data_IF_570520075665
#
_entry.id   IF_570520075665
#
_cell.length_a   1.000
_cell.length_b   1.000
_cell.length_c   1.000
_cell.angle_alpha   90.00
_cell.angle_beta   90.00
_cell.angle_gamma   90.00
#
_symmetry.space_group_name_H-M   'P 1'
#
loop_
_entity.id
_entity.type
_entity.pdbx_description
1 polymer ?
#
# COMPACT_ATOMS: atom_id res chain seq x y z
N UNK A 1 8.21 -5.20 2.15
CA UNK A 1 8.29 -6.71 2.57
C UNK A 1 7.28 -6.97 1.92
N UNK A 2 5.87 -7.24 2.12
CA UNK A 2 4.96 -8.17 1.64
C UNK A 2 4.41 -7.75 -0.39
N UNK A 3 4.71 -6.25 -0.59
CA UNK A 3 4.64 -5.57 -1.56
C UNK A 3 5.61 -6.51 -2.76
N UNK A 4 7.03 -6.83 -2.23
CA UNK A 4 7.72 -7.49 -2.89
C UNK A 4 7.25 -8.29 -3.11
N UNK A 5 7.32 -9.29 -2.23
CA UNK A 5 6.77 -11.02 -2.28
C UNK A 5 6.05 -11.37 -3.21
N UNK A 6 4.57 -10.32 -2.86
CA UNK A 6 3.58 -10.40 -3.83
C UNK A 6 3.75 -10.26 -5.36
N UNK A 7 4.89 -9.13 -5.57
CA UNK A 7 5.20 -8.71 -7.03
C UNK A 7 5.91 -10.27 -7.47
N UNK A 8 7.05 -10.72 -6.81
CA UNK A 8 7.70 -11.84 -6.94
C UNK A 8 7.27 -12.97 -7.38
N UNK A 9 5.57 -12.86 -6.53
CA UNK A 9 4.69 -13.89 -7.11
C UNK A 9 3.87 -14.22 -8.34
N UNK A 10 3.70 -13.13 -8.50
CA UNK A 10 2.73 -12.80 -10.27
C UNK A 10 3.73 -13.20 -11.40
N UNK A 11 5.35 -12.57 -10.41
CA UNK A 11 6.26 -12.92 -11.68
C UNK A 11 6.75 -13.83 -12.04
N UNK A 12 6.60 -15.45 -10.70
CA UNK A 12 6.52 -16.67 -11.35
C UNK A 12 5.86 -17.64 -11.95
N UNK A 13 4.46 -16.58 -12.04
CA UNK A 13 3.24 -16.93 -12.23
C UNK A 13 2.94 -16.59 -14.03
N UNK A 14 3.95 -15.69 -14.44
CA UNK A 14 3.95 -15.35 -15.92
C UNK A 14 3.08 -14.32 -16.08
N UNK A 15 2.87 -13.35 -14.99
CA UNK A 15 1.79 -12.22 -15.06
C UNK A 15 2.45 -10.94 -15.71
N UNK A 16 2.07 -10.27 -16.42
CA UNK A 16 2.25 -9.16 -17.13
C UNK A 16 2.18 -8.17 -15.97
N UNK A 17 3.02 -7.42 -15.61
CA UNK A 17 2.69 -6.59 -14.27
C UNK A 17 3.14 -5.34 -14.63
N UNK A 18 2.28 -4.25 -13.88
CA UNK A 18 1.99 -2.73 -13.97
C UNK A 18 2.73 -2.68 -12.14
N UNK A 19 3.55 -1.93 -11.57
CA UNK A 19 3.40 -1.65 -10.73
C UNK A 19 3.14 -0.40 -10.42
N UNK A 20 2.24 0.18 -9.18
CA UNK A 20 1.37 1.49 -8.53
C UNK A 20 2.35 1.65 -7.13
N UNK A 21 3.03 2.81 -6.98
CA UNK A 21 3.85 3.32 -6.54
C UNK A 21 3.26 4.59 -5.77
N UNK A 22 2.58 4.80 -4.05
CA UNK A 22 2.00 5.79 -4.29
C UNK A 22 3.40 6.82 -3.05
N UNK A 23 2.99 8.22 -3.49
CA UNK A 23 3.52 9.17 -2.56
C UNK A 23 2.28 9.88 -1.70
N UNK A 24 2.09 9.83 -0.23
CA UNK A 24 1.45 10.39 0.40
C UNK A 24 1.93 11.34 1.43
N UNK A 25 3.00 11.66 1.24
CA UNK A 25 3.78 12.17 2.67
C UNK A 25 4.47 11.09 3.78
N UNK A 26 4.24 9.83 3.58
CA UNK A 26 4.94 9.20 4.61
C UNK A 26 6.09 9.32 5.06
N UNK A 27 6.96 8.91 6.39
CA UNK A 27 8.22 9.68 6.82
C UNK A 27 9.07 8.44 6.24
N UNK A 28 8.83 7.52 5.61
CA UNK A 28 10.03 6.36 5.01
C UNK A 28 10.04 6.21 3.59
N UNK A 29 10.12 7.65 3.12
CA UNK A 29 10.59 7.92 1.59
C UNK A 29 11.49 7.16 1.02
N UNK A 30 12.23 6.12 1.65
CA UNK A 30 12.94 5.29 1.12
C UNK A 30 12.67 3.88 0.24
N UNK A 31 11.04 3.85 0.50
CA UNK A 31 10.24 2.91 0.21
C UNK A 31 10.28 3.21 -1.70
N UNK A 32 9.65 4.28 -1.45
CA UNK A 32 9.36 4.57 -2.82
C UNK A 32 10.79 4.79 -3.94
N UNK A 33 11.74 4.78 -3.13
CA UNK A 33 13.38 4.44 -4.14
C UNK A 33 13.58 2.92 -4.44
N UNK A 34 12.77 1.96 -3.24
CA UNK A 34 13.07 0.43 -2.93
C UNK A 34 12.36 0.08 -4.41
N UNK A 35 10.62 0.83 -4.49
CA UNK A 35 9.83 0.19 -5.44
C UNK A 35 10.96 0.31 -6.65
N UNK A 36 10.88 1.49 -7.36
CA UNK A 36 11.80 1.84 -8.08
C UNK A 36 12.83 1.17 -8.42
N UNK A 37 13.68 0.77 -7.59
CA UNK A 37 15.06 -0.04 -8.16
C UNK A 37 14.53 -1.17 -8.67
N UNK A 38 13.90 -2.65 -7.80
CA UNK A 38 12.49 -2.82 -7.78
C UNK A 38 12.37 -3.04 -9.23
N UNK A 39 11.18 -2.24 -9.54
CA UNK A 39 10.90 -2.25 -10.81
C UNK A 39 12.07 -2.57 -11.98
N UNK A 40 13.01 -1.08 -11.99
CA UNK A 40 13.90 -1.31 -13.27
C UNK A 40 14.61 -2.44 -12.83
N UNK A 41 15.03 -3.37 -12.20
CA UNK A 41 15.62 -4.53 -12.28
C UNK A 41 14.86 -5.60 -12.94
N UNK A 42 13.62 -5.74 -12.80
CA UNK A 42 12.48 -6.31 -13.36
C UNK A 42 12.00 -5.74 -15.20
N UNK A 43 12.48 -4.83 -15.35
CA UNK A 43 11.96 -4.28 -16.52
C UNK A 43 10.35 -3.80 -16.49
N UNK A 44 10.30 -3.56 -15.30
CA UNK A 44 8.91 -3.30 -14.95
C UNK A 44 8.09 -2.01 -15.19
N UNK A 45 7.15 -1.76 -15.60
CA UNK A 45 6.40 -0.18 -15.43
C UNK A 45 6.57 0.28 -13.82
N UNK A 46 6.60 1.21 -13.58
CA UNK A 46 6.28 1.85 -12.14
C UNK A 46 5.57 3.16 -12.48
N UNK A 47 4.43 2.98 -12.05
CA UNK A 47 3.67 4.20 -11.70
C UNK A 47 3.56 4.81 -10.48
N UNK A 48 4.60 6.23 -10.52
CA UNK A 48 4.45 6.84 -9.31
C UNK A 48 3.01 7.74 -8.52
N UNK A 49 2.49 7.66 -8.21
CA UNK A 49 0.86 8.76 -7.44
C UNK A 49 1.32 9.31 -6.46
N UNK A 50 1.59 10.43 -6.55
CA UNK A 50 1.70 11.60 -5.42
C UNK A 50 0.24 11.52 -5.18
N UNK A 51 -0.12 11.70 -3.77
CA UNK A 51 -1.40 12.28 -3.72
C UNK A 51 -1.01 13.63 -2.49
N UNK A 52 -2.01 14.47 -2.49
CA UNK A 52 -1.44 15.61 -2.37
C UNK A 52 -2.62 16.02 -1.22
N UNK A 53 -2.13 16.89 0.11
CA UNK A 53 -2.96 17.18 0.73
C UNK A 53 -3.29 16.14 2.10
N UNK A 54 -2.59 14.87 1.95
CA UNK A 54 -3.03 13.48 2.70
C UNK A 54 -3.04 13.94 4.55
N UNK A 55 -1.91 14.11 4.90
CA UNK A 55 -1.52 15.08 5.99
C UNK A 55 -2.37 15.97 6.40
N UNK A 56 -3.64 16.66 6.25
CA UNK A 56 -4.60 16.87 6.35
C UNK A 56 -6.12 15.96 7.43
N UNK A 57 -6.10 15.02 6.52
CA UNK A 57 -7.00 13.69 6.59
C UNK A 57 -5.84 12.95 7.34
N UNK A 58 -5.00 12.39 7.64
CA UNK A 58 -4.17 11.64 8.55
C UNK A 58 -3.40 12.01 9.45
N UNK A 59 -3.52 13.48 9.71
CA UNK A 59 -3.04 14.10 10.65
C UNK A 59 -2.67 13.26 12.05
N UNK A 60 -3.19 12.60 12.97
CA UNK A 60 -3.06 11.50 13.58
C UNK A 60 -2.65 10.34 13.79
N UNK A 61 -2.04 9.88 12.34
CA UNK A 61 -0.89 8.76 12.04
C UNK A 61 0.32 9.07 12.52
N UNK A 62 1.22 8.04 12.89
CA UNK A 62 2.31 8.39 13.40
C UNK A 62 3.41 8.09 11.98
N UNK A 63 2.79 7.53 10.72
CA UNK A 63 3.29 7.11 9.89
C UNK A 63 2.72 8.40 8.83
N UNK A 64 2.43 9.65 9.21
CA UNK A 64 2.40 10.88 8.29
C UNK A 64 2.71 11.81 9.32
N UNK A 65 2.67 11.87 10.25
CA UNK A 65 2.78 12.73 11.38
C UNK A 65 4.27 12.36 12.41
N UNK A 66 5.03 13.68 12.11
CA UNK A 66 6.33 13.76 12.96
C UNK A 66 5.88 14.03 14.61
N UNK A 67 5.15 14.48 14.82
CA UNK A 67 4.31 14.59 16.24
C UNK A 67 4.29 13.33 16.90
N UNK A 68 4.08 12.60 16.53
CA UNK A 68 3.79 11.31 16.96
C UNK A 68 4.71 10.00 16.82
N UNK A 69 5.09 9.65 18.14
CA UNK A 69 6.58 8.77 18.20
C UNK A 69 6.13 7.38 17.41
N UNK A 70 7.54 6.78 16.56
CA UNK A 70 6.76 5.13 16.26
C UNK A 70 7.06 4.39 17.70
N UNK A 71 6.23 3.78 17.50
CA UNK A 71 6.02 2.19 18.41
C UNK A 71 7.12 1.48 18.28
N UNK A 72 7.98 1.42 19.05
CA UNK A 72 9.49 0.20 19.42
C UNK A 72 8.79 -0.96 19.88
N UNK A 73 9.17 -2.15 19.31
CA UNK A 73 9.21 -3.50 19.91
C UNK A 73 8.34 -4.81 18.97
N UNK A 74 7.72 -5.34 19.67
CA UNK A 74 7.29 -6.49 19.19
C UNK A 74 5.46 -6.06 19.19
N UNK A 75 5.36 -6.25 17.80
CA UNK A 75 3.93 -6.35 16.96
C UNK A 75 2.72 -6.60 18.38
N UNK A 76 2.22 -5.12 18.81
CA UNK A 76 0.97 -5.29 19.83
C UNK A 76 0.03 -4.21 19.52
N UNK A 77 -1.44 -4.89 20.02
CA UNK A 77 -2.24 -4.14 19.04
C UNK A 77 -2.45 -2.56 19.25
N UNK A 78 -2.66 -2.72 20.66
CA UNK A 78 -2.25 -1.56 21.11
C UNK A 78 -1.40 0.31 20.88
N UNK A 79 -0.25 -0.46 20.50
CA UNK A 79 0.93 0.14 19.90
C UNK A 79 0.85 0.46 18.39
N UNK A 80 0.05 -0.35 17.67
CA UNK A 80 -0.20 -0.49 16.46
C UNK A 80 -1.34 0.53 16.09
N UNK A 81 -2.07 1.18 16.59
CA UNK A 81 -3.16 1.74 16.65
C UNK A 81 -2.87 3.21 16.54
N UNK A 82 -1.47 3.60 16.92
CA UNK A 82 -1.00 4.82 16.44
C UNK A 82 -0.75 5.13 14.87
N UNK A 83 -0.66 3.51 14.11
CA UNK A 83 -0.02 3.83 12.80
C UNK A 83 -0.87 3.01 11.79
N UNK A 84 -2.42 3.42 12.72
CA UNK A 84 -3.27 3.53 11.66
C UNK A 84 -3.72 4.28 10.91
N UNK A 85 -3.23 4.68 9.43
CA UNK A 85 -4.27 5.52 8.19
C UNK A 85 -5.42 5.13 7.95
N UNK A 86 -6.67 5.94 8.76
CA UNK A 86 -7.74 5.51 7.90
C UNK A 86 -8.14 5.16 6.56
N UNK A 87 -8.81 4.17 6.31
CA UNK A 87 -9.18 4.33 4.85
C UNK A 87 -7.91 4.28 3.88
N UNK A 88 -6.58 4.21 4.20
CA UNK A 88 -5.65 4.24 3.17
C UNK A 88 -5.15 3.48 1.94
N UNK A 89 -5.96 2.09 2.05
CA UNK A 89 -5.87 1.09 1.20
C UNK A 89 -6.83 1.21 0.25
N UNK A 90 -8.49 1.86 0.82
CA UNK A 90 -9.33 2.07 -0.36
C UNK A 90 -8.93 3.15 -1.33
N UNK A 91 -8.12 4.43 -0.57
CA UNK A 91 -7.82 4.99 -1.76
C UNK A 91 -7.19 4.71 -2.81
N UNK A 92 -6.10 3.91 -1.99
CA UNK A 92 -4.85 3.24 -3.11
C UNK A 92 -5.12 2.60 -4.11
N UNK A 93 -6.42 1.40 -3.52
CA UNK A 93 -7.45 0.35 -4.41
C UNK A 93 -7.82 1.66 -5.62
N UNK A 94 -8.84 2.17 -4.94
CA UNK A 94 -9.86 2.71 -6.11
C UNK A 94 -8.52 3.68 -7.06
N UNK A 95 -7.39 4.16 -6.88
CA UNK A 95 -6.82 4.81 -7.77
C UNK A 95 -5.97 3.72 -8.70
N UNK A 96 -5.74 2.57 -8.28
CA UNK A 96 -5.53 1.58 -9.61
C UNK A 96 -6.41 0.78 -10.01
N UNK A 97 -7.45 0.92 -9.47
CA UNK A 97 -8.85 0.41 -10.47
C UNK A 97 -8.58 1.23 -11.75
N UNK A 98 -8.70 2.64 -11.09
CA UNK A 98 -9.01 3.54 -12.47
C UNK A 98 -7.54 3.48 -13.18
N UNK A 99 -6.75 3.26 -12.54
CA UNK A 99 -5.27 2.84 -14.04
C UNK A 99 -5.71 1.81 -14.48
N UNK A 100 -6.37 0.78 -13.77
CA UNK A 100 -6.37 -0.74 -14.48
C UNK A 100 -7.20 -0.83 -16.06
N UNK A 101 -8.36 -0.26 -15.29
CA UNK A 101 -9.58 0.48 -16.55
C UNK A 101 -8.73 0.88 -17.35
N UNK A 102 -8.06 2.15 -17.25
CA UNK A 102 -7.36 3.14 -18.38
C UNK A 102 -6.68 1.97 -19.14
N UNK A 103 -5.82 1.09 -19.15
CA UNK A 103 -4.55 -0.02 -19.68
C UNK A 103 -5.35 -1.03 -19.86
N UNK A 104 -6.80 -1.18 -19.99
CA UNK A 104 -7.82 -2.68 -19.64
C UNK A 104 -7.13 -3.98 -19.24
N UNK A 105 -6.53 -3.79 -17.75
CA UNK A 105 -5.94 -4.46 -16.91
C UNK A 105 -6.81 -5.29 -16.12
N UNK A 106 -6.63 -6.30 -15.81
CA UNK A 106 -8.41 -6.95 -15.51
C UNK A 106 -8.14 -7.28 -14.03
N UNK A 107 -7.20 -7.14 -13.35
CA UNK A 107 -6.86 -7.40 -11.90
C UNK A 107 -5.86 -6.16 -11.35
N UNK A 108 -6.16 -6.71 -9.85
CA UNK A 108 -5.73 -5.19 -9.03
C UNK A 108 -5.05 -5.84 -8.19
N UNK A 109 -3.81 -6.17 -7.73
CA UNK A 109 -3.73 -7.16 -6.39
C UNK A 109 -2.67 -6.01 -5.27
N UNK A 110 -2.83 -6.36 -3.94
CA UNK A 110 -2.04 -5.56 -2.97
C UNK A 110 -1.85 -5.97 -1.44
N UNK A 111 -0.76 -6.18 -0.96
CA UNK A 111 0.24 -6.77 -0.03
C UNK A 111 -0.58 -6.80 0.89
N UNK A 112 -1.81 -7.25 1.54
CA UNK A 112 -2.33 -7.25 2.82
C UNK A 112 -2.21 -8.80 3.37
N UNK A 113 -1.79 -9.44 4.77
CA UNK A 113 -1.73 -10.56 5.24
C UNK A 113 -2.57 -10.30 6.41
N UNK A 114 -2.92 -11.64 6.72
CA UNK A 114 -3.56 -12.37 7.65
C UNK A 114 -3.23 -11.64 9.05
N UNK A 115 -2.40 -11.57 9.35
CA UNK A 115 -1.81 -10.51 10.53
C UNK A 115 -1.92 -9.40 11.05
N UNK A 116 -2.39 -8.34 9.44
CA UNK A 116 -3.30 -6.98 9.34
C UNK A 116 -4.64 -7.08 9.91
N UNK A 117 -5.18 -8.18 9.85
CA UNK A 117 -6.58 -8.08 9.77
C UNK A 117 -7.09 -7.71 11.47
N UNK A 118 -6.54 -7.94 12.27
CA UNK A 118 -7.01 -7.91 13.98
C UNK A 118 -7.04 -5.88 14.03
N UNK A 119 -5.73 -5.27 12.97
CA UNK A 119 -5.11 -3.72 13.39
C UNK A 119 -5.97 -2.79 12.64
N UNK A 120 -6.08 -3.26 10.95
CA UNK A 120 -6.32 -2.51 10.05
C UNK A 120 -7.53 -3.18 9.26
N UNK A 121 -8.73 -2.39 9.56
CA UNK A 121 -10.08 -2.84 8.84
C UNK A 121 -9.90 -3.06 7.22
N UNK A 122 -9.31 -1.61 6.41
CA UNK A 122 -9.28 -2.33 5.02
C UNK A 122 -7.96 -3.05 4.67
N UNK A 123 -7.76 -4.19 5.88
CA UNK A 123 -7.31 -5.26 5.23
C UNK A 123 -7.67 -6.60 4.84
N UNK A 124 -9.13 -6.59 5.72
CA UNK A 124 -9.82 -7.71 6.07
C UNK A 124 -10.29 -8.13 4.91
N UNK A 125 -11.00 -9.15 4.38
CA UNK A 125 -11.36 -9.98 3.49
C UNK A 125 -12.56 -9.60 3.16
N UNK A 126 -13.40 -9.54 4.49
CA UNK A 126 -14.82 -8.40 4.10
C UNK A 126 -14.81 -6.90 3.46
N UNK A 127 -13.21 -6.11 3.58
CA UNK A 127 -12.84 -5.17 2.77
C UNK A 127 -13.03 -5.50 1.55
N UNK A 128 -11.80 -6.31 0.76
CA UNK A 128 -11.65 -6.88 -0.12
C UNK A 128 -12.62 -7.52 -0.90
N UNK A 129 -13.69 -7.98 -0.29
CA UNK A 129 -15.03 -8.77 -0.64
C UNK A 129 -16.20 -7.46 -1.32
N UNK A 130 -15.80 -6.41 -1.11
CA UNK A 130 -16.78 -5.08 -0.90
C UNK A 130 -16.31 -4.52 -1.97
N UNK A 131 -14.97 -3.98 -1.80
CA UNK A 131 -14.36 -3.47 -3.09
C UNK A 131 -14.06 -4.13 -4.61
N UNK A 132 -14.30 -5.52 -4.51
CA UNK A 132 -14.18 -6.31 -5.57
C UNK A 132 -16.24 -6.56 -6.19
N UNK A 133 -16.90 -5.82 -5.51
CA UNK A 133 -18.53 -5.58 -5.92
C UNK A 133 -18.39 -4.93 -6.78
#
# INVERSE_FOLDING_TARGET
MDSFTLLHHALDQDYHVDCITFDYGQRHIKEIECARLICKENNLTNLLIEIANVESIFAKSALTSNEIEMPHGSYQAESMQTTIVPNRNMLFISHAIAYAISQNIDRVWYGAHAGDHFIYPDCRPEFLSAMNA
#
